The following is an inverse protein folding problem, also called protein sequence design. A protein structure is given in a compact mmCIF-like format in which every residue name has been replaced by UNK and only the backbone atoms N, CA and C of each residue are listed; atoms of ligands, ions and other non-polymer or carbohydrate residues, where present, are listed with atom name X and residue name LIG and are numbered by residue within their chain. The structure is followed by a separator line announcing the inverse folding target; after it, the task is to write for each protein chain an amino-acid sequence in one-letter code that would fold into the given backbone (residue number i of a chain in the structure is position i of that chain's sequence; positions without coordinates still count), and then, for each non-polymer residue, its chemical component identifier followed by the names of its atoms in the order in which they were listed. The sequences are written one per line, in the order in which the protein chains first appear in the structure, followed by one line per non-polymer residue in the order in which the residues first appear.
data_IF_179792075401
#
_entry.id   IF_179792075401
#
_cell.length_a   1.000
_cell.length_b   1.000
_cell.length_c   1.000
_cell.angle_alpha   90.00
_cell.angle_beta   90.00
_cell.angle_gamma   90.00
#
_symmetry.space_group_name_H-M   'P 1'
#
loop_
_entity.id
_entity.type
_entity.pdbx_description
1 polymer ?
#
# COMPACT_ATOMS: atom_id res chain seq x y z
N UNK A 1 -69.63 -23.57 -41.70
CA UNK A 1 -70.35 -22.55 -41.88
C UNK A 1 -69.89 -21.53 -40.63
N UNK A 2 -69.43 -20.11 -41.03
CA UNK A 2 -68.40 -19.64 -40.10
C UNK A 2 -69.44 -18.58 -39.68
N UNK A 3 -69.14 -18.45 -37.97
CA UNK A 3 -70.08 -17.18 -37.14
C UNK A 3 -68.73 -16.77 -36.47
N UNK A 4 -68.86 -15.42 -36.47
CA UNK A 4 -67.61 -14.29 -36.10
C UNK A 4 -67.71 -13.79 -34.83
N UNK A 5 -66.36 -13.66 -34.37
CA UNK A 5 -66.17 -12.47 -33.33
C UNK A 5 -67.23 -11.58 -32.72
N UNK A 6 -66.60 -11.46 -31.67
CA UNK A 6 -66.91 -10.33 -30.22
C UNK A 6 -67.97 -10.77 -29.30
N UNK A 7 -67.93 -10.96 -27.91
CA UNK A 7 -67.44 -9.29 -27.15
C UNK A 7 -66.18 -10.09 -26.37
N UNK A 8 -65.39 -8.97 -26.30
CA UNK A 8 -64.14 -9.10 -25.50
C UNK A 8 -64.90 -8.22 -23.97
N UNK A 9 -63.97 -8.17 -22.73
CA UNK A 9 -64.21 -7.70 -21.96
C UNK A 9 -64.82 -8.37 -20.63
N UNK A 10 -65.03 -8.91 -19.83
CA UNK A 10 -64.93 -8.46 -18.08
C UNK A 10 -63.59 -8.96 -17.95
N UNK A 11 -62.48 -9.28 -18.53
CA UNK A 11 -61.31 -10.11 -17.84
C UNK A 11 -60.06 -9.14 -17.52
N UNK A 12 -60.31 -7.74 -17.53
CA UNK A 12 -59.52 -6.61 -17.06
C UNK A 12 -59.79 -6.28 -16.37
N UNK A 13 -60.26 -6.76 -15.29
CA UNK A 13 -60.44 -6.38 -13.80
C UNK A 13 -59.68 -6.86 -12.68
N UNK A 14 -59.28 -8.23 -12.95
CA UNK A 14 -58.54 -8.95 -12.04
C UNK A 14 -57.14 -9.21 -12.05
N UNK A 15 -56.73 -8.36 -13.04
CA UNK A 15 -55.22 -8.38 -13.37
C UNK A 15 -54.97 -7.23 -12.54
N UNK A 16 -55.63 -6.01 -12.06
CA UNK A 16 -55.22 -4.75 -11.07
C UNK A 16 -55.19 -5.20 -9.50
N UNK A 17 -55.15 -6.65 -9.14
CA UNK A 17 -55.25 -6.40 -7.73
C UNK A 17 -53.67 -7.35 -7.43
N UNK A 18 -52.71 -7.52 -8.48
CA UNK A 18 -52.08 -8.09 -7.90
C UNK A 18 -50.46 -7.25 -8.03
N UNK A 19 -50.76 -5.77 -7.91
CA UNK A 19 -49.62 -4.85 -7.77
C UNK A 19 -49.67 -4.44 -6.76
N UNK A 20 -50.10 -4.11 -5.00
CA UNK A 20 -50.66 -3.96 -4.35
C UNK A 20 -49.39 -5.12 -3.17
N UNK A 21 -48.59 -5.30 -3.88
CA UNK A 21 -47.57 -6.14 -3.03
C UNK A 21 -45.90 -5.82 -3.37
N UNK A 22 -45.41 -4.00 -3.08
CA UNK A 22 -44.09 -3.53 -3.30
C UNK A 22 -43.94 -2.84 -2.11
N UNK A 23 -43.74 -3.68 -1.04
CA UNK A 23 -43.01 -3.43 0.32
C UNK A 23 -41.75 -2.99 -0.13
N UNK A 24 -41.49 -2.13 0.56
CA UNK A 24 -40.44 -1.36 0.40
C UNK A 24 -39.16 -2.14 1.09
N UNK A 25 -38.64 -3.05 0.58
CA UNK A 25 -37.53 -3.86 1.05
C UNK A 25 -36.00 -3.09 0.49
N UNK A 26 -36.07 -2.07 1.96
CA UNK A 26 -34.46 -0.95 1.93
C UNK A 26 -33.80 -2.91 1.96
N UNK A 27 -33.15 -2.98 1.02
CA UNK A 27 -32.40 -3.57 0.31
C UNK A 27 -30.69 -2.48 1.72
N UNK A 28 -30.84 -3.10 2.19
CA UNK A 28 -29.43 -2.53 3.33
C UNK A 28 -28.73 -4.11 3.25
N UNK A 29 -28.40 -3.75 1.89
CA UNK A 29 -27.55 -5.32 1.67
C UNK A 29 -26.21 -4.98 2.87
N UNK A 30 -25.88 -5.63 3.27
CA UNK A 30 -25.07 -5.88 4.37
C UNK A 30 -23.82 -5.43 3.50
N UNK A 31 -22.76 -4.19 4.51
CA UNK A 31 -21.80 -4.16 3.89
C UNK A 31 -20.67 -4.99 3.15
N UNK A 32 -20.72 -4.84 1.73
CA UNK A 32 -19.48 -5.65 1.11
C UNK A 32 -17.84 -6.16 2.43
N UNK A 33 -18.38 -7.59 2.41
CA UNK A 33 -16.86 -8.01 3.64
C UNK A 33 -15.87 -7.17 2.92
N UNK A 34 -15.25 -6.30 3.55
CA UNK A 34 -14.01 -5.95 2.94
C UNK A 34 -12.92 -6.62 2.93
N UNK A 35 -12.35 -6.71 1.28
CA UNK A 35 -11.81 -7.55 0.96
C UNK A 35 -10.33 -7.98 1.62
N UNK A 36 -9.99 -9.45 2.05
CA UNK A 36 -8.77 -9.75 2.81
C UNK A 36 -7.37 -9.61 1.98
N UNK A 37 -7.90 -9.30 0.77
CA UNK A 37 -6.82 -9.33 -0.42
C UNK A 37 -6.76 -7.68 -0.67
N UNK A 38 -5.80 -6.90 -0.61
CA UNK A 38 -5.83 -5.43 -1.10
C UNK A 38 -4.11 -4.75 -1.77
N UNK A 39 -4.78 -3.67 -2.40
CA UNK A 39 -3.19 -3.00 -3.11
C UNK A 39 -2.05 -2.28 -2.26
N UNK A 40 -1.50 -2.27 -1.51
CA UNK A 40 -0.93 -1.43 -0.90
C UNK A 40 0.21 -0.39 -1.08
N UNK A 41 -0.08 0.66 -1.10
CA UNK A 41 1.11 1.96 -1.36
C UNK A 41 1.73 2.45 -0.33
N UNK A 42 3.13 2.52 -0.49
CA UNK A 42 4.05 3.14 0.53
C UNK A 42 4.99 3.72 -0.37
N UNK A 43 5.21 5.00 0.32
CA UNK A 43 6.28 6.46 -0.49
C UNK A 43 7.04 6.16 1.36
N UNK A 44 8.55 5.91 0.98
CA UNK A 44 9.50 5.96 1.45
C UNK A 44 9.97 7.71 1.17
N UNK A 45 9.75 7.91 2.23
CA UNK A 45 11.11 9.55 2.18
C UNK A 45 11.97 9.75 2.51
N UNK A 46 13.18 9.44 2.64
CA UNK A 46 14.43 9.24 2.72
C UNK A 46 14.96 10.73 2.81
N UNK A 47 15.75 10.86 4.46
CA UNK A 47 16.18 12.36 4.25
C UNK A 47 16.72 12.08 5.67
N UNK A 48 17.63 13.16 5.90
CA UNK A 48 18.92 13.90 7.13
C UNK A 48 18.06 14.78 7.79
N UNK A 49 18.09 15.14 9.03
CA UNK A 49 17.46 16.05 9.77
C UNK A 49 19.25 16.76 9.86
N UNK A 50 20.25 16.83 10.01
CA UNK A 50 21.78 17.41 9.84
C UNK A 50 21.89 17.80 8.38
N UNK A 51 22.23 19.35 8.23
CA UNK A 51 22.68 19.99 7.42
C UNK A 51 24.61 19.49 7.61
N UNK A 52 25.47 19.06 6.55
CA UNK A 52 26.42 18.50 6.69
C UNK A 52 27.50 19.48 5.58
N UNK A 53 26.72 20.80 5.49
CA UNK A 53 27.26 21.72 3.97
C UNK A 53 29.14 21.82 4.61
N UNK A 54 29.29 21.50 6.67
CA UNK A 54 30.45 22.11 6.65
C UNK A 54 31.60 21.03 6.56
N UNK A 55 32.51 22.26 6.17
CA UNK A 55 33.83 21.22 5.71
C UNK A 55 34.27 19.86 6.20
N UNK A 56 34.67 20.08 7.64
CA UNK A 56 34.68 18.33 8.37
C UNK A 56 34.16 17.51 7.54
N UNK A 57 32.64 17.43 6.74
CA UNK A 57 32.31 16.35 6.60
C UNK A 57 32.72 16.26 4.98
N UNK A 58 33.85 17.32 4.23
CA UNK A 58 33.79 16.48 3.07
C UNK A 58 34.67 15.00 2.65
N UNK A 59 34.56 14.39 3.57
CA UNK A 59 35.32 13.34 3.18
C UNK A 59 34.18 12.15 4.02
N UNK A 60 33.30 12.80 4.39
CA UNK A 60 32.54 11.95 4.74
C UNK A 60 31.46 11.13 4.22
N UNK A 61 30.72 10.15 3.24
CA UNK A 61 29.71 9.62 2.83
C UNK A 61 29.22 8.14 3.45
N UNK A 62 28.08 8.17 3.12
CA UNK A 62 26.89 7.15 3.26
C UNK A 62 26.63 5.98 1.90
N UNK A 63 26.59 4.69 2.81
CA UNK A 63 25.87 3.35 1.65
C UNK A 63 24.34 3.42 2.17
N UNK A 64 23.16 2.92 1.57
CA UNK A 64 21.73 2.95 1.51
C UNK A 64 21.40 1.62 1.06
N UNK A 65 21.13 0.85 2.10
CA UNK A 65 20.32 -0.33 1.57
C UNK A 65 19.07 -0.23 2.01
N UNK A 66 17.79 -0.44 1.23
CA UNK A 66 16.27 -0.28 1.65
C UNK A 66 16.01 -2.20 1.28
N UNK A 67 15.20 -3.17 1.62
CA UNK A 67 14.95 -4.00 1.71
C UNK A 67 13.37 -4.20 1.95
N UNK A 68 12.19 -4.28 0.93
CA UNK A 68 11.14 -4.54 1.42
C UNK A 68 11.03 -6.26 1.32
N UNK A 69 10.44 -6.80 2.45
CA UNK A 69 9.95 -8.04 1.95
C UNK A 69 9.00 -8.16 2.89
N UNK A 70 8.40 -9.20 2.18
CA UNK A 70 6.66 -9.87 2.64
C UNK A 70 6.88 -11.29 2.92
N UNK A 71 6.24 -11.49 4.29
CA UNK A 71 6.59 -12.53 4.96
C UNK A 71 5.07 -13.02 5.01
N UNK A 72 4.95 -14.35 4.43
CA UNK A 72 3.28 -14.52 3.93
C UNK A 72 3.49 -15.91 4.97
N UNK A 73 2.14 -16.31 5.72
CA UNK A 73 2.14 -17.64 6.06
C UNK A 73 1.41 -18.80 5.17
N UNK A 74 1.67 -18.25 3.65
CA UNK A 74 1.34 -19.04 2.65
C UNK A 74 2.30 -19.25 1.98
N UNK A 75 2.49 -20.34 1.42
CA UNK A 75 3.81 -20.17 0.45
C UNK A 75 3.79 -19.44 -1.03
N UNK A 76 4.68 -18.56 -0.99
CA UNK A 76 6.06 -18.38 -0.46
C UNK A 76 6.13 -17.95 0.86
N UNK A 77 6.77 -18.41 1.78
CA UNK A 77 6.96 -18.15 3.04
C UNK A 77 7.59 -16.34 3.29
N UNK A 78 8.34 -16.48 2.17
CA UNK A 78 9.07 -14.79 2.21
C UNK A 78 9.27 -14.60 0.61
N UNK A 79 9.02 -13.44 0.35
CA UNK A 79 9.44 -12.71 -0.62
C UNK A 79 10.12 -11.33 -0.74
N UNK A 80 10.99 -11.26 -1.43
CA UNK A 80 11.70 -9.79 -1.46
C UNK A 80 10.76 -8.39 -2.66
N UNK A 81 10.18 -7.66 -2.39
CA UNK A 81 9.44 -7.48 -2.96
C UNK A 81 9.81 -5.83 -3.42
N UNK A 82 10.85 -5.64 -2.72
CA UNK A 82 11.57 -4.32 -3.03
C UNK A 82 12.89 -4.38 -3.23
N UNK A 83 14.05 -4.15 -3.33
CA UNK A 83 15.64 -3.94 -3.01
C UNK A 83 16.28 -3.00 -3.56
N UNK A 84 16.67 -2.15 -2.90
CA UNK A 84 17.24 -0.81 -3.77
C UNK A 84 18.46 -0.36 -2.96
N UNK A 85 19.23 -0.07 -3.91
CA UNK A 85 20.24 0.53 -2.87
C UNK A 85 21.04 1.73 -3.81
N UNK A 86 21.57 2.39 -2.68
CA UNK A 86 22.04 4.03 -3.27
C UNK A 86 23.40 3.98 -2.44
N UNK A 87 24.10 3.66 -3.67
CA UNK A 87 25.80 3.76 -3.48
C UNK A 87 26.12 5.03 -2.97
N UNK A 88 27.18 4.71 -2.51
CA UNK A 88 28.20 6.13 -1.36
C UNK A 88 27.46 8.00 -2.29
N UNK A 89 26.95 7.87 -1.01
CA UNK A 89 26.63 9.49 -1.30
C UNK A 89 27.30 10.47 -0.50
N UNK A 90 28.02 11.35 -0.50
CA UNK A 90 29.00 12.33 0.57
C UNK A 90 27.57 13.01 1.12
N UNK A 91 27.92 13.10 2.42
CA UNK A 91 27.53 13.43 3.25
C UNK A 91 26.59 14.96 2.68
N UNK A 92 26.82 15.83 2.13
CA UNK A 92 26.97 16.88 1.38
C UNK A 92 26.00 16.98 0.48
N UNK A 93 25.72 16.13 0.06
CA UNK A 93 24.60 15.88 -0.92
C UNK A 93 23.23 15.01 -0.58
N UNK A 94 23.50 14.80 0.96
CA UNK A 94 22.48 14.16 1.27
C UNK A 94 20.80 14.95 2.15
N UNK A 95 19.90 14.65 1.17
CA UNK A 95 18.43 14.55 0.64
C UNK A 95 17.63 15.72 2.64
N UNK A 96 18.07 16.79 2.70
CA UNK A 96 17.75 17.30 3.52
C UNK A 96 15.89 16.77 4.33
N UNK A 97 15.46 16.69 5.41
CA UNK A 97 13.71 16.74 5.52
C UNK A 97 12.79 17.89 4.65
N UNK A 98 13.47 18.83 4.30
CA UNK A 98 12.57 19.94 3.74
C UNK A 98 12.18 19.56 2.27
N UNK A 99 13.63 18.55 1.92
CA UNK A 99 13.78 18.11 0.36
C UNK A 99 14.11 16.26 0.33
N UNK A 100 13.01 16.30 0.82
CA UNK A 100 13.37 14.36 1.15
C UNK A 100 13.29 13.93 0.03
N UNK A 101 14.22 12.66 -0.69
CA UNK A 101 14.40 11.53 -1.43
C UNK A 101 12.98 10.97 -1.54
N UNK A 102 11.94 10.61 -2.31
CA UNK A 102 10.81 10.22 -2.53
C UNK A 102 10.90 9.34 -2.98
N UNK A 103 10.83 7.74 -2.93
CA UNK A 103 10.58 6.37 -3.28
C UNK A 103 8.63 6.10 -3.67
N UNK A 104 8.41 5.53 -4.50
CA UNK A 104 6.61 4.91 -3.76
C UNK A 104 6.83 3.32 -4.53
N UNK A 105 6.08 2.74 -4.01
CA UNK A 105 5.80 1.17 -4.09
C UNK A 105 4.50 0.82 -4.40
N UNK A 106 3.80 -0.14 -5.35
CA UNK A 106 2.36 -0.34 -5.23
C UNK A 106 3.06 -1.96 -5.07
N UNK A 107 2.33 -2.65 -3.98
CA UNK A 107 2.86 -4.02 -3.82
C UNK A 107 0.98 -4.21 -3.82
N UNK A 108 0.78 -5.44 -4.98
CA UNK A 108 -0.46 -6.09 -5.31
C UNK A 108 -0.95 -7.37 -4.27
N UNK A 109 -1.94 -7.30 -4.33
CA UNK A 109 -2.23 -8.60 -3.55
C UNK A 109 -1.79 -9.16 -2.44
N UNK A 110 -1.63 -8.06 -1.38
CA UNK A 110 -1.33 -8.06 0.03
C UNK A 110 -2.82 -8.31 0.96
N UNK A 111 -2.54 -9.63 1.46
CA UNK A 111 -3.69 -10.27 2.44
C UNK A 111 -3.53 -9.79 3.51
N UNK A 112 -4.40 -9.05 3.90
CA UNK A 112 -4.50 -8.45 5.39
C UNK A 112 -3.68 -9.74 6.80
N UNK A 113 -4.34 -10.75 7.05
CA UNK A 113 -3.89 -11.77 7.83
C UNK A 113 -3.13 -12.68 7.70
N UNK A 114 -2.49 -12.90 6.18
CA UNK A 114 -1.83 -13.73 6.09
C UNK A 114 -0.20 -13.01 5.88
N UNK A 115 -0.13 -11.87 5.52
CA UNK A 115 1.03 -10.87 5.11
C UNK A 115 1.37 -10.11 5.90
N UNK A 116 2.46 -10.27 6.72
CA UNK A 116 3.47 -8.92 7.28
C UNK A 116 4.55 -8.20 6.00
N UNK A 117 4.67 -7.02 6.32
CA UNK A 117 5.62 -6.65 5.36
C UNK A 117 7.01 -6.05 6.29
N UNK A 118 7.82 -6.12 6.09
CA UNK A 118 8.94 -5.78 7.14
C UNK A 118 10.03 -5.33 5.80
N UNK A 119 10.52 -4.14 6.63
CA UNK A 119 11.39 -3.45 5.42
C UNK A 119 12.95 -3.35 6.64
N UNK A 120 13.61 -3.96 5.80
CA UNK A 120 15.10 -4.11 6.13
C UNK A 120 15.61 -2.62 6.05
N UNK A 121 16.39 -1.88 6.77
CA UNK A 121 17.13 -0.38 6.39
C UNK A 121 18.52 -0.95 6.81
N UNK A 122 19.70 -0.97 5.74
CA UNK A 122 21.23 -0.77 6.50
C UNK A 122 21.72 0.62 5.60
N UNK A 123 22.36 0.94 6.39
CA UNK A 123 23.47 2.24 6.68
C UNK A 123 24.56 1.93 6.61
N UNK A 124 25.41 2.20 5.73
CA UNK A 124 26.88 2.51 6.21
C UNK A 124 27.57 3.23 5.84
N UNK A 125 28.11 4.08 7.11
CA UNK A 125 28.58 5.54 7.52
C UNK A 125 30.34 5.25 6.84
N UNK A 126 30.74 5.89 6.36
CA UNK A 126 32.21 6.20 6.14
C UNK A 126 32.48 7.42 6.61
N UNK A 127 33.13 7.93 7.53
CA UNK A 127 33.50 9.17 8.24
C UNK A 127 35.08 9.49 8.24
N UNK A 128 35.82 10.08 7.70
CA UNK A 128 37.53 9.86 7.36
C UNK A 128 37.76 8.52 7.11
N UNK A 129 37.53 7.23 6.41
CA UNK A 129 38.05 6.06 6.39
C UNK A 129 37.41 5.24 7.22
N UNK A 130 36.73 5.35 8.46
CA UNK A 130 36.29 4.62 9.55
C UNK A 130 34.67 4.26 8.90
N UNK A 131 34.81 2.81 8.96
CA UNK A 131 33.15 2.52 8.18
C UNK A 131 32.58 1.76 9.48
N UNK A 132 31.14 1.82 9.52
CA UNK A 132 30.45 1.70 10.76
C UNK A 132 28.90 1.40 10.15
N UNK A 133 28.14 0.44 10.24
CA UNK A 133 26.89 -0.71 9.54
C UNK A 133 26.29 -0.37 10.80
N UNK A 134 24.92 0.33 10.70
CA UNK A 134 23.48 0.64 11.45
C UNK A 134 22.60 -0.38 10.46
N UNK A 135 21.87 -1.31 11.15
CA UNK A 135 21.11 -1.99 10.76
C UNK A 135 19.92 -1.76 11.52
N UNK A 136 18.84 -1.79 10.62
CA UNK A 136 16.92 -1.49 11.42
C UNK A 136 15.96 -2.27 10.59
N UNK A 137 15.15 -2.55 11.44
CA UNK A 137 14.43 -3.83 10.86
C UNK A 137 12.55 -2.52 11.26
N UNK A 138 11.64 -2.40 10.23
CA UNK A 138 11.14 -2.05 11.04
C UNK A 138 9.69 -2.69 10.39
N UNK A 139 9.05 -3.53 10.86
CA UNK A 139 7.43 -3.58 10.56
C UNK A 139 6.68 -2.64 9.91
N UNK A 140 5.75 -2.95 9.12
CA UNK A 140 4.79 -1.40 8.05
C UNK A 140 3.50 -2.15 8.88
N UNK A 141 2.25 -1.04 8.55
CA UNK A 141 1.31 -1.19 9.32
C UNK A 141 0.35 -2.09 8.24
N UNK A 142 0.11 -3.13 8.29
CA UNK A 142 -0.68 -4.17 7.60
C UNK A 142 -2.17 -4.21 7.04
N UNK A 143 -2.27 -3.08 8.18
CA UNK A 143 -4.13 -2.68 7.89
C UNK A 143 -4.12 -1.01 7.30
N UNK A 144 -2.93 -0.80 6.79
CA UNK A 144 -3.12 0.76 6.36
C UNK A 144 -3.03 0.14 4.54
N UNK A 145 -3.93 0.62 4.12
CA UNK A 145 -3.41 0.41 2.47
C UNK A 145 -2.53 1.36 1.41
N UNK A 146 -2.20 2.77 2.46
CA UNK A 146 -1.63 3.60 2.22
C UNK A 146 -0.47 3.85 3.72
N UNK A 147 0.62 3.85 3.11
CA UNK A 147 1.52 4.23 4.55
C UNK A 147 2.55 5.01 3.73
N UNK A 148 3.35 6.35 4.26
CA UNK A 148 4.54 6.58 4.43
C UNK A 148 5.81 6.64 5.51
N UNK A 149 6.65 5.94 5.31
CA UNK A 149 7.50 5.36 5.73
C UNK A 149 8.70 6.21 5.61
N UNK A 150 9.38 6.87 6.76
CA UNK A 150 10.50 7.90 6.70
C UNK A 150 11.35 6.73 7.44
N UNK A 151 12.52 7.14 6.18
CA UNK A 151 14.04 6.73 6.55
C UNK A 151 15.31 7.59 6.75
N UNK A 152 15.25 7.93 7.99
CA UNK A 152 16.23 8.69 8.61
C UNK A 152 17.86 8.18 8.43
N UNK A 153 18.94 9.14 7.67
CA UNK A 153 19.39 8.87 7.83
C UNK A 153 21.03 9.10 8.67
#
# INVERSE_FOLDING_TARGET
MVVSLRVLAPFLVFLLLLTSGCDKENDTAPPLADSNVYTKEIAFKIFTETDYSEARWQHSKMNLNLKLRRISTALPKEEIVFDTTFGWMPFQELPLKDAPLQLKKQLQEVHKAQDRLMLDVTKVVSINGYETVFQHEQTLDHNKPQETVEVKL
#
